data_IF_693581145497
#
_entry.id   IF_693581145497
#
_cell.length_a   1.000
_cell.length_b   1.000
_cell.length_c   1.000
_cell.angle_alpha   90.00
_cell.angle_beta   90.00
_cell.angle_gamma   90.00
#
_symmetry.space_group_name_H-M   'P 1'
#
loop_
_entity.id
_entity.type
_entity.pdbx_description
1 polymer ?
#
# COMPACT_ATOMS: atom_id res chain seq x y z
N UNK A 1 52.62 -3.61 37.04
CA UNK A 1 53.61 -2.07 36.34
C UNK A 1 53.07 -2.42 34.64
N UNK A 2 53.22 -3.22 34.07
CA UNK A 2 52.94 -3.33 32.58
C UNK A 2 51.72 -3.45 32.12
N UNK A 3 50.78 -3.69 33.08
CA UNK A 3 49.17 -3.10 32.62
C UNK A 3 48.87 -2.19 32.61
N UNK A 4 49.38 -1.28 33.39
CA UNK A 4 48.88 0.25 33.62
C UNK A 4 50.16 1.00 32.50
N UNK A 5 50.68 0.58 31.74
CA UNK A 5 51.51 1.10 31.05
C UNK A 5 51.06 1.02 29.15
N UNK A 6 49.81 -0.03 28.89
CA UNK A 6 49.37 -0.13 27.37
C UNK A 6 47.85 0.53 27.67
N UNK A 7 47.65 1.14 28.70
CA UNK A 7 46.57 2.09 29.27
C UNK A 7 46.51 3.55 28.70
N UNK A 8 48.13 3.99 29.03
CA UNK A 8 48.01 5.73 28.33
C UNK A 8 48.60 5.63 26.99
N UNK A 9 48.87 4.57 26.61
CA UNK A 9 49.22 4.91 24.73
C UNK A 9 47.54 4.39 24.20
N UNK A 10 47.09 5.48 23.85
CA UNK A 10 45.78 5.46 22.86
C UNK A 10 46.08 4.60 21.61
N UNK A 11 46.48 3.29 21.19
CA UNK A 11 45.99 2.53 20.32
C UNK A 11 44.80 2.07 19.95
N UNK A 12 43.97 2.87 19.53
CA UNK A 12 42.65 2.32 19.28
C UNK A 12 42.38 1.22 18.97
N UNK A 13 42.19 0.17 19.72
CA UNK A 13 41.70 -1.01 19.80
C UNK A 13 41.06 -1.52 18.29
N UNK A 14 41.59 -1.90 17.36
CA UNK A 14 41.19 -1.67 16.05
C UNK A 14 40.15 -3.24 15.85
N UNK A 15 39.02 -2.48 15.13
CA UNK A 15 37.90 -3.48 15.84
C UNK A 15 38.54 -5.23 14.76
N UNK A 16 38.21 -6.33 15.41
CA UNK A 16 38.49 -7.67 15.40
C UNK A 16 38.36 -7.93 13.56
N UNK A 17 39.77 -7.93 12.77
CA UNK A 17 39.58 -8.22 11.46
C UNK A 17 40.08 -9.44 11.54
N UNK A 18 39.84 -10.60 10.94
CA UNK A 18 40.24 -12.08 10.16
C UNK A 18 39.74 -12.44 8.94
N UNK A 19 40.79 -13.03 8.59
CA UNK A 19 40.62 -13.54 7.00
C UNK A 19 40.87 -15.59 7.45
N UNK A 20 39.26 -15.96 7.18
CA UNK A 20 38.56 -17.01 7.23
C UNK A 20 38.26 -18.14 5.93
N UNK A 21 38.35 -19.16 6.40
CA UNK A 21 37.88 -20.11 4.94
C UNK A 21 36.20 -20.29 4.81
N UNK A 22 35.49 -19.79 4.11
CA UNK A 22 33.97 -19.87 4.06
C UNK A 22 33.81 -21.22 3.93
N UNK A 23 32.56 -22.21 4.40
CA UNK A 23 31.96 -23.20 3.51
C UNK A 23 30.55 -23.01 4.04
N UNK A 24 30.07 -24.33 3.33
CA UNK A 24 28.30 -23.94 3.17
C UNK A 24 28.43 -25.04 4.62
N UNK A 25 27.08 -24.42 5.35
CA UNK A 25 26.85 -24.77 6.59
C UNK A 25 26.41 -27.04 6.20
N UNK A 26 26.42 -27.13 4.86
CA UNK A 26 25.80 -28.49 4.61
C UNK A 26 27.27 -28.95 5.29
N UNK A 27 28.51 -28.65 5.33
CA UNK A 27 29.79 -29.39 5.90
C UNK A 27 29.81 -29.36 7.05
N UNK A 28 28.74 -28.46 8.03
CA UNK A 28 28.76 -28.58 9.21
C UNK A 28 28.82 -30.11 10.27
N UNK A 29 29.65 -30.60 10.08
CA UNK A 29 29.38 -32.22 11.00
C UNK A 29 28.49 -32.33 12.11
N UNK A 30 28.31 -31.42 12.68
CA UNK A 30 27.92 -31.24 14.22
C UNK A 30 26.20 -30.95 14.23
N UNK A 31 25.54 -30.91 13.31
CA UNK A 31 24.14 -30.42 13.26
C UNK A 31 23.79 -31.54 12.57
N UNK A 32 22.40 -31.78 12.59
CA UNK A 32 21.46 -32.47 12.42
C UNK A 32 20.41 -32.33 11.04
N UNK A 33 20.58 -32.48 10.47
CA UNK A 33 20.38 -32.39 8.74
C UNK A 33 18.89 -31.38 8.63
N UNK A 34 17.80 -31.12 9.96
CA UNK A 34 16.86 -29.86 9.80
C UNK A 34 17.35 -28.84 10.84
N UNK A 35 18.18 -29.05 11.42
CA UNK A 35 19.19 -27.67 12.20
C UNK A 35 19.61 -26.60 10.96
N UNK A 36 20.40 -27.81 10.20
CA UNK A 36 21.27 -27.21 9.01
C UNK A 36 20.14 -26.66 8.16
N UNK A 37 19.06 -27.24 7.48
CA UNK A 37 17.69 -26.54 6.57
C UNK A 37 17.90 -25.37 7.57
N UNK A 38 17.24 -25.25 8.66
CA UNK A 38 16.73 -24.01 9.37
C UNK A 38 17.60 -23.00 9.41
N UNK A 39 19.29 -23.56 9.40
CA UNK A 39 20.19 -22.18 9.61
C UNK A 39 20.20 -21.82 7.75
N UNK A 40 20.57 -22.93 7.07
CA UNK A 40 20.13 -21.90 5.85
C UNK A 40 19.37 -21.03 5.65
N UNK A 41 18.44 -20.64 5.97
CA UNK A 41 17.34 -19.80 5.95
C UNK A 41 17.69 -18.84 6.58
N UNK A 42 18.88 -18.31 7.65
CA UNK A 42 19.01 -17.76 8.81
C UNK A 42 19.89 -16.34 8.45
N UNK A 43 19.93 -15.37 9.04
CA UNK A 43 20.85 -14.50 8.73
C UNK A 43 22.13 -14.83 10.10
N UNK A 44 22.29 -15.48 10.03
CA UNK A 44 23.43 -16.36 11.53
C UNK A 44 24.79 -17.03 10.92
N UNK A 45 25.94 -16.53 11.35
CA UNK A 45 26.43 -17.49 10.66
C UNK A 45 27.62 -18.06 11.98
N UNK A 46 28.42 -19.32 11.67
CA UNK A 46 29.28 -19.84 12.88
C UNK A 46 30.92 -19.43 12.41
N UNK A 47 31.30 -19.08 14.03
CA UNK A 47 32.63 -19.04 13.61
C UNK A 47 33.51 -19.43 14.89
N UNK A 48 34.96 -19.57 14.38
CA UNK A 48 35.68 -20.41 15.38
C UNK A 48 35.48 -19.65 17.09
N UNK A 49 35.69 -20.79 18.38
CA UNK A 49 36.01 -20.23 19.17
C UNK A 49 36.95 -19.21 19.54
N UNK A 50 38.32 -19.02 18.97
CA UNK A 50 39.70 -17.97 18.95
C UNK A 50 38.44 -16.31 18.70
N UNK A 51 37.30 -16.46 18.41
CA UNK A 51 36.97 -15.14 18.11
C UNK A 51 36.41 -15.13 18.89
N UNK A 52 35.44 -15.77 20.28
CA UNK A 52 34.94 -14.84 21.09
C UNK A 52 36.04 -14.55 21.75
N UNK A 53 36.86 -15.28 21.95
CA UNK A 53 38.04 -14.87 22.91
C UNK A 53 38.38 -13.35 22.53
N UNK A 54 38.75 -13.05 21.40
CA UNK A 54 39.28 -12.15 21.11
C UNK A 54 38.15 -10.93 21.53
N UNK A 55 36.93 -11.18 21.02
CA UNK A 55 35.88 -10.30 21.24
C UNK A 55 36.06 -10.14 22.83
N UNK A 56 35.60 -11.27 23.67
CA UNK A 56 35.64 -10.85 25.09
C UNK A 56 36.68 -9.58 25.03
N UNK A 57 38.12 -9.82 24.76
CA UNK A 57 39.18 -9.50 25.73
C UNK A 57 38.82 -7.98 25.39
N UNK A 58 37.74 -7.46 24.06
CA UNK A 58 37.83 -6.47 23.36
C UNK A 58 36.80 -5.85 24.17
N UNK A 59 35.83 -6.19 25.21
CA UNK A 59 34.46 -5.71 25.75
C UNK A 59 33.86 -5.44 24.84
N UNK A 60 33.62 -6.35 23.96
CA UNK A 60 32.41 -6.28 23.05
C UNK A 60 30.70 -6.64 23.42
N UNK A 61 29.87 -6.11 23.72
CA UNK A 61 28.75 -6.43 24.20
C UNK A 61 28.04 -7.11 22.91
N UNK A 62 26.75 -7.58 23.41
CA UNK A 62 25.94 -8.20 22.20
C UNK A 62 25.26 -6.91 21.78
N UNK A 63 24.49 -6.86 20.80
CA UNK A 63 24.76 -8.44 19.86
C UNK A 63 25.91 -7.77 19.07
N UNK A 64 26.41 -8.97 18.75
CA UNK A 64 27.98 -9.17 18.00
C UNK A 64 27.20 -9.16 16.43
N UNK A 65 27.65 -8.05 15.50
CA UNK A 65 27.57 -8.48 14.27
C UNK A 65 29.08 -8.42 13.36
N UNK A 66 28.86 -8.87 12.41
CA UNK A 66 30.07 -9.04 11.37
C UNK A 66 29.89 -8.58 10.08
N UNK A 67 31.20 -7.65 9.47
CA UNK A 67 30.62 -7.92 7.84
C UNK A 67 31.76 -8.41 7.26
N UNK A 68 31.08 -9.04 6.38
CA UNK A 68 31.88 -10.22 5.59
C UNK A 68 32.29 -9.45 4.45
N UNK A 69 33.48 -9.47 3.66
CA UNK A 69 33.98 -9.36 2.54
C UNK A 69 34.81 -10.22 1.94
N UNK A 70 33.98 -10.46 0.53
CA UNK A 70 35.08 -11.36 -0.38
C UNK A 70 36.82 -10.73 -0.62
N UNK A 71 37.41 -11.50 -0.70
CA UNK A 71 39.05 -11.11 -0.65
C UNK A 71 39.29 -10.90 -1.90
N UNK A 72 38.43 -10.99 -3.09
CA UNK A 72 38.54 -10.62 -4.78
C UNK A 72 38.63 -9.48 -4.66
N UNK A 73 39.28 -8.45 -4.80
CA UNK A 73 39.24 -7.34 -5.66
C UNK A 73 38.19 -7.16 -6.54
N UNK A 74 37.96 -7.77 -7.43
CA UNK A 74 37.26 -7.56 -8.66
C UNK A 74 35.58 -7.64 -8.17
N UNK A 75 35.16 -8.22 -7.03
CA UNK A 75 33.88 -8.54 -7.27
C UNK A 75 33.05 -7.41 -6.22
N UNK A 76 33.82 -6.49 -5.13
CA UNK A 76 33.97 -5.74 -3.63
C UNK A 76 32.29 -6.11 -3.39
N UNK A 77 32.15 -7.22 -3.27
CA UNK A 77 30.95 -7.53 -2.38
C UNK A 77 30.94 -7.95 -0.75
N UNK A 78 29.66 -6.81 -0.11
CA UNK A 78 29.87 -7.04 1.19
C UNK A 78 28.39 -7.33 1.54
N UNK A 79 28.70 -8.32 2.52
CA UNK A 79 27.08 -8.09 3.47
C UNK A 79 27.92 -8.05 5.10
N UNK A 80 26.51 -8.36 5.77
CA UNK A 80 25.93 -8.29 6.89
C UNK A 80 25.25 -9.04 7.72
N UNK A 81 26.31 -10.08 8.85
CA UNK A 81 25.24 -11.29 9.21
C UNK A 81 25.95 -11.20 10.76
N UNK A 82 24.78 -11.57 11.58
CA UNK A 82 25.10 -11.88 13.64
C UNK A 82 26.06 -13.34 13.12
N UNK A 83 26.27 -13.33 14.63
CA UNK A 83 26.65 -14.67 14.84
C UNK A 83 25.68 -15.35 15.66
N UNK A 84 25.70 -16.60 15.51
CA UNK A 84 24.93 -17.83 15.74
C UNK A 84 25.58 -18.34 17.28
N UNK A 85 26.70 -19.32 16.62
CA UNK A 85 27.36 -19.93 17.96
C UNK A 85 28.86 -19.74 17.27
N UNK A 86 29.72 -20.09 18.67
CA UNK A 86 31.31 -19.66 18.42
C UNK A 86 31.87 -21.41 18.28
N UNK A 87 31.43 -21.99 17.51
CA UNK A 87 31.45 -24.25 17.50
C UNK A 87 32.23 -24.25 16.60
N UNK A 88 32.47 -23.50 15.33
CA UNK A 88 32.89 -23.74 13.92
C UNK A 88 34.77 -24.07 14.03
N UNK A 89 35.44 -24.91 13.39
CA UNK A 89 36.70 -25.55 13.44
C UNK A 89 37.88 -23.83 13.50
N UNK A 90 38.79 -24.01 14.23
CA UNK A 90 39.54 -23.18 14.04
C UNK A 90 40.05 -22.92 12.24
N UNK A 91 40.22 -20.80 12.05
CA UNK A 91 40.12 -20.90 10.79
C UNK A 91 39.60 -20.98 9.55
N UNK A 92 37.78 -21.78 10.11
CA UNK A 92 36.69 -21.96 9.00
C UNK A 92 35.63 -21.33 9.51
N UNK A 93 34.51 -20.74 8.63
CA UNK A 93 33.78 -19.92 8.89
C UNK A 93 32.34 -20.59 7.88
N UNK A 94 31.35 -20.80 8.86
CA UNK A 94 30.05 -21.45 8.22
C UNK A 94 29.32 -20.71 8.15
N UNK A 95 28.85 -20.68 6.53
CA UNK A 95 27.52 -19.25 5.91
C UNK A 95 26.77 -20.65 5.32
N UNK A 96 25.31 -19.31 5.44
CA UNK A 96 24.16 -19.92 4.83
C UNK A 96 24.92 -19.93 3.27
N UNK A 97 23.91 -20.87 2.41
CA UNK A 97 23.70 -20.66 1.00
C UNK A 97 23.81 -19.33 0.16
N UNK A 98 22.61 -18.59 0.56
CA UNK A 98 22.27 -17.27 0.35
C UNK A 98 23.44 -16.34 0.24
N UNK A 99 23.96 -16.54 1.15
CA UNK A 99 24.86 -15.20 1.89
C UNK A 99 26.14 -15.79 0.67
N UNK A 100 26.82 -16.73 0.36
CA UNK A 100 27.94 -17.48 -0.50
C UNK A 100 27.46 -17.35 -1.54
N UNK A 101 26.53 -17.08 -2.03
CA UNK A 101 26.01 -16.56 -3.60
C UNK A 101 26.00 -14.77 -3.58
N UNK A 102 25.48 -14.60 -2.21
CA UNK A 102 25.84 -13.24 -2.52
C UNK A 102 27.23 -12.67 -2.21
N UNK A 103 28.15 -13.26 -2.02
CA UNK A 103 29.86 -12.71 -1.67
C UNK A 103 30.02 -13.42 -3.00
N UNK A 104 29.26 -14.44 -4.18
CA UNK A 104 30.00 -14.87 -5.07
C UNK A 104 31.55 -15.64 -4.69
N UNK A 105 31.38 -16.35 -3.69
CA UNK A 105 32.59 -17.28 -3.11
C UNK A 105 31.88 -18.61 -3.10
N UNK A 106 33.30 -19.65 -3.28
CA UNK A 106 32.96 -21.20 -3.22
C UNK A 106 33.16 -21.47 -1.42
N UNK A 107 33.03 -23.31 -1.48
CA UNK A 107 33.44 -23.78 -0.65
C UNK A 107 35.34 -23.79 -0.32
N UNK A 108 35.69 -23.15 0.69
CA UNK A 108 37.32 -23.21 0.89
C UNK A 108 37.34 -21.45 0.71
N UNK A 109 37.11 -20.80 0.02
CA UNK A 109 37.46 -19.60 -0.42
C UNK A 109 37.91 -18.64 0.55
N UNK A 110 38.79 -17.59 0.77
CA UNK A 110 39.12 -16.73 1.43
C UNK A 110 38.19 -15.57 1.97
N UNK A 111 37.49 -15.20 3.09
CA UNK A 111 37.02 -13.69 2.89
C UNK A 111 37.20 -13.02 4.55
N UNK A 112 37.21 -11.62 3.96
CA UNK A 112 37.73 -11.11 5.91
C UNK A 112 36.19 -10.92 6.52
N UNK A 113 36.33 -11.17 7.84
CA UNK A 113 35.28 -11.47 8.64
C UNK A 113 35.92 -10.03 9.66
N UNK A 114 35.22 -8.58 9.61
CA UNK A 114 34.91 -7.62 10.41
C UNK A 114 34.00 -7.69 11.22
N UNK A 115 34.31 -7.38 12.14
CA UNK A 115 33.33 -6.75 13.70
C UNK A 115 32.78 -5.06 13.21
N UNK A 116 32.16 -5.36 13.29
CA UNK A 116 31.10 -3.90 13.11
C UNK A 116 29.90 -3.80 14.47
N UNK A 117 29.88 -2.33 14.82
CA UNK A 117 28.31 -1.84 14.76
C UNK A 117 27.81 -1.13 14.12
N UNK A 118 26.88 -1.79 14.03
CA UNK A 118 25.21 -1.14 12.91
C UNK A 118 24.19 -0.34 14.14
N UNK A 119 23.63 0.65 13.37
CA UNK A 119 22.60 1.23 13.95
C UNK A 119 21.37 0.51 14.01
N UNK A 120 20.38 0.49 14.53
CA UNK A 120 19.09 0.08 13.99
C UNK A 120 17.94 0.81 13.37
N UNK A 121 17.63 -0.15 12.69
CA UNK A 121 17.01 -0.33 11.61
C UNK A 121 15.20 0.55 12.04
N UNK A 122 15.33 1.80 10.88
CA UNK A 122 13.79 2.31 10.95
C UNK A 122 12.89 2.25 9.55
N UNK A 123 14.00 2.16 8.70
CA UNK A 123 12.84 1.67 7.56
C UNK A 123 13.52 1.15 6.38
N UNK A 124 12.96 -0.62 6.21
CA UNK A 124 13.45 -0.98 4.70
C UNK A 124 12.30 -1.43 3.75
N UNK A 125 13.20 -0.97 2.18
CA UNK A 125 11.96 -1.08 1.06
C UNK A 125 12.74 -2.51 0.55
N UNK A 126 11.42 -3.57 0.62
CA UNK A 126 11.65 -5.07 0.12
C UNK A 126 11.45 -5.05 -1.46
N UNK A 127 12.18 -5.62 -2.53
CA UNK A 127 11.70 -5.89 -3.59
C UNK A 127 11.51 -7.77 -3.22
N UNK A 128 10.29 -8.44 -3.46
CA UNK A 128 10.06 -10.10 -3.85
C UNK A 128 10.97 -10.20 -5.52
N UNK A 129 11.66 -10.92 -5.64
CA UNK A 129 12.03 -11.59 -6.71
C UNK A 129 10.97 -12.74 -7.67
N UNK A 130 9.90 -12.95 -7.23
CA UNK A 130 9.11 -13.86 -7.93
C UNK A 130 7.91 -13.19 -7.46
N UNK A 131 6.82 -13.57 -8.01
CA UNK A 131 5.79 -12.91 -8.83
C UNK A 131 4.78 -14.31 -7.55
N UNK A 132 5.35 -15.10 -6.99
CA UNK A 132 4.51 -16.72 -5.95
C UNK A 132 4.70 -15.74 -4.69
N UNK A 133 5.35 -14.63 -4.45
CA UNK A 133 5.42 -13.39 -3.90
C UNK A 133 3.99 -13.02 -3.11
N UNK A 134 2.93 -12.83 -4.16
CA UNK A 134 1.90 -12.05 -4.33
C UNK A 134 0.67 -12.96 -3.90
N UNK A 135 0.63 -14.84 -4.12
CA UNK A 135 0.05 -15.51 -3.44
C UNK A 135 -0.08 -15.83 -2.19
N UNK A 136 1.25 -15.45 -1.39
CA UNK A 136 0.86 -15.29 -0.30
C UNK A 136 -0.38 -14.67 0.39
N UNK A 137 -0.94 -14.95 1.41
CA UNK A 137 -2.72 -14.68 2.31
C UNK A 137 -1.92 -13.11 3.03
N UNK A 138 -1.03 -13.32 3.67
CA UNK A 138 -0.81 -12.51 4.26
C UNK A 138 1.25 -12.24 4.56
N UNK A 139 1.68 -11.72 3.60
CA UNK A 139 2.90 -11.15 3.36
C UNK A 139 4.07 -10.95 4.31
N UNK A 140 3.25 -9.91 4.70
CA UNK A 140 3.95 -9.07 6.22
C UNK A 140 4.23 -9.93 6.94
N UNK A 141 2.81 -10.59 7.45
CA UNK A 141 3.33 -11.49 8.74
C UNK A 141 4.58 -12.65 8.48
N UNK A 142 4.56 -13.29 7.37
CA UNK A 142 5.34 -14.41 6.48
C UNK A 142 6.73 -13.39 6.46
N UNK A 143 6.54 -12.12 6.71
CA UNK A 143 8.01 -11.25 6.88
C UNK A 143 8.81 -10.83 8.13
N UNK A 144 7.72 -10.54 9.19
CA UNK A 144 7.66 -10.15 10.06
C UNK A 144 8.79 -11.41 10.81
N UNK A 145 7.89 -12.47 10.82
CA UNK A 145 8.57 -14.13 11.13
C UNK A 145 9.46 -14.32 10.74
N UNK A 146 9.90 -14.63 9.65
CA UNK A 146 11.54 -14.75 8.70
C UNK A 146 12.53 -13.79 8.94
N UNK A 147 12.30 -12.20 8.87
CA UNK A 147 12.93 -11.26 9.18
C UNK A 147 13.65 -11.33 10.70
N UNK A 148 12.71 -11.60 11.55
CA UNK A 148 13.29 -11.83 12.90
C UNK A 148 14.61 -12.80 13.18
N UNK A 149 14.69 -13.73 12.09
CA UNK A 149 15.91 -14.86 11.95
C UNK A 149 17.18 -14.21 11.71
N UNK A 150 17.04 -12.84 11.38
CA UNK A 150 18.04 -12.00 10.49
C UNK A 150 18.71 -10.69 11.19
N UNK A 151 19.65 -10.53 11.41
CA UNK A 151 20.54 -9.78 12.80
C UNK A 151 20.81 -8.67 11.49
N UNK A 152 21.42 -8.33 10.73
CA UNK A 152 21.84 -7.36 9.82
C UNK A 152 20.82 -7.59 8.47
N UNK A 153 20.85 -6.35 7.57
CA UNK A 153 20.73 -5.99 6.71
C UNK A 153 21.55 -5.23 6.15
N UNK A 154 22.21 -5.06 4.90
CA UNK A 154 22.70 -4.47 3.49
C UNK A 154 21.73 -3.65 2.30
N UNK A 155 21.49 -2.85 1.94
CA UNK A 155 21.25 -2.45 0.66
C UNK A 155 22.26 -3.32 -0.77
N UNK A 156 20.72 -3.58 -1.37
CA UNK A 156 21.35 -4.77 -2.19
C UNK A 156 21.45 -6.22 -1.98
N UNK A 157 21.41 -6.67 -0.99
CA UNK A 157 21.20 -8.25 -0.06
C UNK A 157 20.34 -8.60 -0.88
N UNK A 158 20.27 -9.72 -1.37
CA UNK A 158 19.13 -10.75 -1.83
C UNK A 158 19.66 -11.94 -0.52
N UNK A 159 18.17 -11.83 0.18
CA UNK A 159 17.81 -12.48 1.57
C UNK A 159 16.94 -13.63 0.90
N UNK A 160 16.78 -15.07 0.82
CA UNK A 160 16.28 -16.20 0.33
C UNK A 160 15.94 -16.55 2.07
N UNK A 161 14.54 -16.82 2.50
CA UNK A 161 14.13 -17.48 3.45
C UNK A 161 12.90 -18.68 2.87
N UNK A 162 12.07 -19.97 3.85
CA UNK A 162 11.50 -20.65 3.35
C UNK A 162 10.38 -20.68 3.83
N UNK A 163 9.08 -20.70 3.37
CA UNK A 163 7.76 -20.49 3.46
C UNK A 163 6.91 -21.59 2.70
N UNK A 164 6.37 -22.50 3.62
CA UNK A 164 5.21 -23.70 2.77
C UNK A 164 5.97 -24.64 1.95
N UNK A 165 7.57 -25.19 2.60
CA UNK A 165 8.18 -25.88 1.36
C UNK A 165 8.83 -25.09 0.54
N UNK A 166 8.31 -23.88 0.16
CA UNK A 166 8.82 -23.19 -0.64
C UNK A 166 9.94 -22.10 -0.85
N UNK A 167 10.96 -21.76 -1.71
CA UNK A 167 12.08 -20.95 -1.12
C UNK A 167 11.62 -19.37 -2.34
N UNK A 168 11.82 -18.16 -1.12
CA UNK A 168 11.40 -17.18 -1.53
C UNK A 168 12.78 -16.49 -0.91
N UNK A 169 12.98 -15.68 -2.19
CA UNK A 169 13.92 -14.78 -2.52
C UNK A 169 13.52 -13.11 -2.62
N UNK A 170 14.20 -12.46 -1.06
CA UNK A 170 13.52 -10.76 -1.24
C UNK A 170 15.04 -9.92 -1.39
N UNK A 171 14.68 -8.80 -2.19
CA UNK A 171 16.18 -7.90 -2.32
C UNK A 171 15.73 -6.40 -1.48
N UNK A 172 16.85 -6.36 -0.89
CA UNK A 172 16.50 -5.10 -0.15
C UNK A 172 17.44 -3.93 -0.61
N UNK A 173 15.88 -2.84 -0.99
CA UNK A 173 16.65 -1.83 -2.00
C UNK A 173 16.69 -0.85 -1.52
N UNK A 174 16.14 -0.50 -0.24
CA UNK A 174 16.96 0.85 0.57
C UNK A 174 16.26 0.80 2.06
N UNK A 175 17.29 0.89 2.88
CA UNK A 175 17.31 0.83 4.48
C UNK A 175 18.05 2.53 4.85
N UNK A 176 16.93 2.88 6.19
CA UNK A 176 17.29 3.75 6.85
C UNK A 176 17.91 3.83 8.17
N UNK A 177 18.46 4.38 9.00
CA UNK A 177 19.34 5.59 8.64
C UNK A 177 20.52 4.65 7.87
N UNK A 178 21.44 3.78 8.01
CA UNK A 178 22.85 3.67 7.27
C UNK A 178 22.20 2.16 6.18
N UNK A 179 23.29 2.28 5.15
CA UNK A 179 23.42 0.95 4.11
C UNK A 179 23.67 -0.22 4.13
N UNK A 180 24.16 -0.08 5.99
CA UNK A 180 23.60 -1.78 6.72
C UNK A 180 23.28 -1.55 7.87
N UNK A 181 22.27 -1.25 8.44
CA UNK A 181 21.66 -1.89 9.27
C UNK A 181 21.14 -2.73 10.60
N UNK A 182 20.80 -2.77 12.03
CA UNK A 182 20.51 -4.04 12.25
C UNK A 182 19.33 -4.35 12.85
N UNK A 183 18.53 -5.04 12.83
CA UNK A 183 16.80 -5.45 12.69
C UNK A 183 16.66 -6.14 14.08
N UNK A 184 17.52 -6.32 15.09
CA UNK A 184 17.29 -6.93 16.12
C UNK A 184 16.57 -6.19 17.35
N UNK A 185 15.11 -6.63 17.38
CA UNK A 185 14.47 -6.08 18.58
C UNK A 185 14.20 -4.30 18.08
N UNK A 186 13.82 -4.51 16.77
CA UNK A 186 13.28 -3.11 16.48
C UNK A 186 12.34 -3.14 15.74
N UNK A 187 11.05 -1.78 16.17
CA UNK A 187 10.46 -1.62 15.17
C UNK A 187 10.52 -1.12 13.70
N UNK A 188 10.96 -2.04 12.79
CA UNK A 188 11.04 -1.71 11.48
C UNK A 188 9.48 -1.72 10.44
N UNK A 189 9.20 -0.27 9.57
CA UNK A 189 8.86 -0.33 8.76
C UNK A 189 9.67 -0.61 7.65
N UNK A 190 8.43 -1.70 7.30
CA UNK A 190 8.52 -2.72 5.67
C UNK A 190 7.52 -1.92 4.73
N UNK A 191 8.06 -1.98 3.63
CA UNK A 191 7.59 -1.30 2.61
C UNK A 191 8.24 -2.16 0.96
N UNK A 192 7.09 -2.35 0.61
CA UNK A 192 6.81 -3.10 -0.72
C UNK A 192 6.98 -2.38 -2.21
N UNK A 193 8.04 -2.89 -2.34
CA UNK A 193 8.31 -2.97 -4.29
C UNK A 193 7.70 -3.80 -5.00
N UNK A 194 7.14 -3.44 -6.13
CA UNK A 194 6.93 -4.65 -6.95
C UNK A 194 7.09 -5.66 -7.26
N UNK A 195 6.94 -6.87 -7.22
CA UNK A 195 8.07 -8.38 -7.59
C UNK A 195 8.72 -7.54 -9.12
N UNK A 196 9.95 -7.92 -9.14
CA UNK A 196 10.59 -7.85 -10.54
C UNK A 196 9.44 -9.22 -11.64
N UNK A 197 9.63 -8.59 -12.68
CA UNK A 197 8.72 -8.66 -13.90
C UNK A 197 7.28 -8.86 -13.60
N UNK A 198 6.79 -8.18 -12.56
CA UNK A 198 5.18 -7.44 -12.61
C UNK A 198 4.84 -6.93 -13.46
N UNK A 199 3.62 -7.43 -14.61
CA UNK A 199 3.23 -6.56 -15.45
C UNK A 199 1.79 -6.24 -14.98
N UNK A 200 2.07 -4.43 -13.93
CA UNK A 200 0.43 -4.59 -13.98
C UNK A 200 -0.40 -4.27 -15.38
N UNK A 201 -1.16 -5.56 -15.06
CA UNK A 201 -2.37 -5.00 -15.86
C UNK A 201 -2.75 -3.67 -16.23
N UNK A 202 -2.69 -2.83 -16.97
CA UNK A 202 -3.23 -1.77 -17.68
C UNK A 202 -4.53 -2.01 -17.38
N UNK A 203 -5.38 -1.64 -15.91
CA UNK A 203 -6.96 -1.12 -15.89
C UNK A 203 -7.13 -0.11 -16.83
N UNK A 204 -7.89 -0.77 -18.07
CA UNK A 204 -8.19 -0.23 -18.97
C UNK A 204 -9.47 0.35 -18.16
N UNK A 205 -9.43 2.08 -18.33
CA UNK A 205 -10.37 2.64 -17.34
C UNK A 205 -11.68 2.39 -18.36
N UNK A 206 -12.22 1.30 -18.08
CA UNK A 206 -13.74 1.19 -18.99
C UNK A 206 -14.58 2.51 -18.09
N UNK A 207 -14.42 3.41 -18.95
CA UNK A 207 -15.56 4.60 -18.19
C UNK A 207 -16.82 4.11 -17.69
N UNK A 208 -16.98 4.49 -16.64
CA UNK A 208 -18.22 3.78 -16.12
C UNK A 208 -19.09 5.27 -16.61
N UNK A 209 -19.21 5.99 -17.36
CA UNK A 209 -20.29 6.66 -17.68
C UNK A 209 -21.10 6.21 -18.67
N UNK A 210 -22.52 5.81 -17.76
CA UNK A 210 -23.45 5.12 -18.16
C UNK A 210 -23.96 6.15 -19.19
N UNK A 211 -24.37 6.04 -20.53
CA UNK A 211 -24.68 6.88 -21.03
C UNK A 211 -26.68 7.51 -20.77
N UNK A 212 -26.47 8.64 -20.50
CA UNK A 212 -27.78 9.79 -20.70
C UNK A 212 -29.06 8.75 -21.12
N UNK A 213 -30.00 8.95 -20.42
CA UNK A 213 -31.18 8.02 -20.88
C UNK A 213 -31.73 8.68 -21.84
N UNK A 214 -32.84 7.91 -23.05
CA UNK A 214 -33.84 9.14 -23.86
C UNK A 214 -34.70 9.90 -22.86
N UNK A 215 -35.26 10.82 -23.18
CA UNK A 215 -36.16 12.31 -22.51
C UNK A 215 -37.01 11.73 -22.70
N UNK A 216 -37.75 11.28 -21.18
CA UNK A 216 -38.93 10.83 -21.09
C UNK A 216 -39.97 11.82 -22.04
N UNK A 217 -41.25 12.01 -22.46
CA UNK A 217 -41.90 12.69 -23.05
C UNK A 217 -42.86 13.58 -22.50
N UNK A 218 -42.23 15.09 -22.49
CA UNK A 218 -43.25 16.44 -22.85
C UNK A 218 -44.29 16.57 -21.57
N UNK A 219 -43.65 17.82 -21.62
CA UNK A 219 -45.10 19.00 -20.78
C UNK A 219 -46.43 18.88 -21.08
N UNK A 220 -47.63 19.12 -20.61
CA UNK A 220 -48.46 19.45 -21.12
C UNK A 220 -48.79 21.27 -20.60
N UNK A 221 -49.14 22.02 -21.23
CA UNK A 221 -49.52 23.25 -21.32
C UNK A 221 -50.96 23.33 -20.56
N UNK A 222 -50.62 23.89 -19.87
CA UNK A 222 -52.09 24.48 -18.77
C UNK A 222 -53.01 25.79 -19.04
N UNK A 223 -53.68 25.90 -19.81
CA UNK A 223 -53.99 27.59 -19.73
C UNK A 223 -55.02 27.43 -18.65
N UNK A 224 -54.45 28.11 -16.98
CA UNK A 224 -55.29 28.07 -15.93
C UNK A 224 -55.35 29.86 -16.33
N UNK A 225 -55.85 30.44 -17.35
CA UNK A 225 -56.75 31.68 -17.18
C UNK A 225 -57.52 31.43 -15.81
N UNK A 226 -56.98 31.66 -15.03
CA UNK A 226 -57.44 32.00 -13.09
C UNK A 226 -58.40 33.08 -13.09
N UNK A 227 -57.97 34.28 -13.76
CA UNK A 227 -58.47 35.18 -13.30
C UNK A 227 -58.56 36.12 -14.37
N UNK A 228 -60.33 35.72 -14.82
CA UNK A 228 -60.35 36.69 -16.17
C UNK A 228 -61.27 38.24 -15.83
N UNK A 229 -60.71 38.60 -14.66
CA UNK A 229 -62.32 39.71 -14.33
C UNK A 229 -61.65 41.12 -14.92
N UNK A 230 -62.33 41.63 -15.83
CA UNK A 230 -62.24 43.22 -16.40
C UNK A 230 -62.22 44.00 -14.98
N UNK A 231 -61.14 44.33 -14.39
CA UNK A 231 -60.76 45.72 -12.83
C UNK A 231 -62.02 46.63 -13.60
N UNK A 232 -62.92 46.91 -12.66
CA UNK A 232 -64.09 48.31 -13.10
C UNK A 232 -63.28 49.16 -12.38
N UNK A 233 -63.08 50.64 -12.78
CA UNK A 233 -63.02 51.57 -11.79
C UNK A 233 -64.08 52.08 -11.06
N UNK A 234 -63.95 52.41 -9.75
CA UNK A 234 -65.49 52.89 -8.67
C UNK A 234 -65.37 54.46 -9.58
N UNK A 235 -64.62 55.28 -9.77
CA UNK A 235 -64.78 56.34 -10.57
C UNK A 235 -65.19 56.45 -12.03
N UNK A 236 -66.03 55.14 -12.64
CA UNK A 236 -66.36 54.87 -13.79
C UNK A 236 -65.71 55.24 -14.95
N UNK A 237 -64.48 55.42 -15.26
CA UNK A 237 -63.61 55.45 -16.06
C UNK A 237 -63.10 54.30 -16.69
N UNK A 238 -62.72 53.94 -17.78
CA UNK A 238 -61.92 52.48 -18.46
C UNK A 238 -60.77 52.71 -17.81
N UNK A 239 -60.02 51.96 -17.59
CA UNK A 239 -58.67 51.66 -17.14
C UNK A 239 -57.93 51.59 -19.12
N UNK A 240 -56.95 51.85 -19.18
CA UNK A 240 -56.09 51.52 -20.52
C UNK A 240 -55.64 50.33 -20.47
N UNK A 241 -55.51 49.26 -21.29
CA UNK A 241 -55.21 48.09 -21.82
C UNK A 241 -54.06 48.21 -21.39
N UNK A 242 -53.65 47.33 -20.38
CA UNK A 242 -52.02 46.92 -19.83
C UNK A 242 -52.01 45.77 -20.87
N UNK A 243 -51.46 45.43 -21.81
CA UNK A 243 -50.93 43.91 -22.15
C UNK A 243 -49.96 43.21 -21.07
N UNK A 244 -51.02 42.39 -20.85
CA UNK A 244 -50.47 41.18 -19.80
C UNK A 244 -49.52 40.49 -20.53
N UNK A 245 -48.48 40.05 -20.93
CA UNK A 245 -47.88 38.97 -20.83
C UNK A 245 -48.45 37.79 -20.99
N UNK A 246 -48.55 36.69 -21.38
CA UNK A 246 -49.17 35.59 -21.39
C UNK A 246 -48.73 34.34 -21.15
N UNK A 247 -48.33 34.77 -19.07
CA UNK A 247 -47.60 33.73 -17.83
C UNK A 247 -48.29 32.43 -18.13
N UNK A 248 -47.45 31.25 -19.20
CA UNK A 248 -48.33 29.95 -19.49
C UNK A 248 -47.47 29.05 -18.45
N UNK A 249 -48.60 28.58 -17.74
CA UNK A 249 -48.07 27.29 -16.73
C UNK A 249 -48.23 26.00 -17.68
N UNK A 250 -47.57 25.10 -16.85
CA UNK A 250 -47.29 23.74 -17.58
C UNK A 250 -47.21 23.09 -16.65
N UNK A 251 -47.81 21.71 -17.05
CA UNK A 251 -47.90 20.48 -16.06
C UNK A 251 -47.13 19.64 -16.49
N UNK A 252 -46.41 18.41 -15.88
CA UNK A 252 -45.70 17.43 -16.26
C UNK A 252 -46.99 16.26 -16.26
N UNK A 253 -46.30 15.42 -17.30
CA UNK A 253 -47.50 14.00 -18.11
C UNK A 253 -46.99 12.97 -17.03
N UNK A 254 -47.98 12.35 -16.60
CA UNK A 254 -47.64 11.14 -15.73
C UNK A 254 -46.82 10.06 -16.56
N UNK A 255 -46.01 9.21 -16.30
CA UNK A 255 -45.21 8.08 -16.91
C UNK A 255 -46.50 7.36 -17.30
N UNK A 256 -45.56 6.40 -18.37
CA UNK A 256 -46.41 5.05 -19.34
C UNK A 256 -46.50 4.26 -18.16
N UNK A 257 -47.65 3.53 -18.32
CA UNK A 257 -48.18 2.32 -17.37
C UNK A 257 -47.28 1.10 -17.79
N UNK A 258 -46.80 0.79 -17.05
CA UNK A 258 -45.45 -0.99 -17.49
C UNK A 258 -46.85 -1.87 -17.96
N UNK A 259 -46.04 -1.86 -19.09
CA UNK A 259 -46.70 -3.70 -19.62
C UNK A 259 -45.65 -4.62 -19.33
N UNK A 260 -46.77 -5.54 -18.86
CA UNK A 260 -45.69 -6.62 -18.60
C UNK A 260 -45.80 -7.10 -19.61
N UNK A 261 -44.72 -7.98 -20.43
CA UNK A 261 -44.59 -9.14 -21.59
C UNK A 261 -44.56 -10.60 -20.58
N UNK A 262 -46.24 -10.75 -21.15
CA UNK A 262 -46.47 -12.40 -20.62
C UNK A 262 -46.29 -13.65 -21.15
N UNK A 263 -45.82 -13.08 -22.76
CA UNK A 263 -45.04 -13.97 -23.60
C UNK A 263 -43.83 -14.28 -23.69
N UNK A 264 -43.48 -14.11 -22.08
CA UNK A 264 -41.82 -14.52 -22.37
C UNK A 264 -41.10 -15.47 -22.54
N UNK A 265 -40.29 -15.48 -23.50
CA UNK A 265 -39.15 -17.43 -23.25
C UNK A 265 -38.14 -16.85 -22.46
N UNK A 266 -37.72 -17.93 -21.80
CA UNK A 266 -36.48 -17.80 -21.15
C UNK A 266 -35.69 -17.56 -21.90
N UNK A 267 -34.28 -16.96 -22.33
CA UNK A 267 -33.33 -16.60 -22.92
C UNK A 267 -32.43 -15.26 -22.26
N UNK A 268 -31.23 -15.17 -22.81
CA UNK A 268 -30.27 -14.23 -22.58
C UNK A 268 -31.09 -13.14 -22.52
N UNK A 269 -31.33 -12.05 -21.49
CA UNK A 269 -31.78 -10.85 -21.94
C UNK A 269 -30.34 -9.81 -21.69
N UNK A 270 -30.15 -8.75 -22.92
CA UNK A 270 -29.16 -8.19 -22.87
C UNK A 270 -30.38 -6.41 -22.36
N UNK A 271 -29.64 -5.59 -21.34
CA UNK A 271 -30.36 -4.46 -22.02
C UNK A 271 -28.88 -3.26 -21.38
N UNK A 272 -29.48 -2.22 -21.87
CA UNK A 272 -28.58 -0.59 -21.91
C UNK A 272 -29.29 -0.27 -20.52
N UNK A 273 -27.76 -0.20 -19.46
CA UNK A 273 -28.27 0.62 -18.00
C UNK A 273 -27.61 1.64 -18.25
N UNK A 274 -28.92 2.75 -18.89
CA UNK A 274 -28.86 4.16 -18.55
C UNK A 274 -28.87 4.99 -17.44
N UNK A 275 -28.35 5.97 -17.54
CA UNK A 275 -28.26 6.78 -15.61
C UNK A 275 -29.74 7.54 -15.31
N UNK A 276 -30.64 6.19 -15.50
CA UNK A 276 -32.51 6.53 -15.06
C UNK A 276 -32.16 6.61 -13.64
N UNK A 277 -33.23 7.87 -13.62
CA UNK A 277 -33.38 7.99 -11.64
C UNK A 277 -34.51 7.01 -11.39
N UNK A 278 -34.56 5.97 -10.81
CA UNK A 278 -36.16 5.41 -10.25
C UNK A 278 -37.00 5.29 -10.64
N UNK A 279 -38.37 4.90 -11.14
CA UNK A 279 -39.73 5.13 -12.17
C UNK A 279 -40.81 5.98 -10.48
N UNK A 280 -40.29 5.26 -9.41
CA UNK A 280 -40.64 5.79 -8.07
C UNK A 280 -40.89 7.30 -7.74
N UNK A 281 -39.07 7.58 -7.59
CA UNK A 281 -38.81 9.47 -7.53
C UNK A 281 -39.41 10.11 -8.40
N UNK A 282 -39.23 9.41 -9.89
CA UNK A 282 -39.90 10.03 -10.91
C UNK A 282 -40.97 10.30 -10.67
N UNK A 283 -42.09 9.52 -10.40
CA UNK A 283 -43.35 9.85 -10.40
C UNK A 283 -43.43 10.62 -8.65
N UNK A 284 -42.68 10.85 -7.93
CA UNK A 284 -43.14 11.66 -6.76
C UNK A 284 -42.52 13.36 -7.46
N UNK A 285 -41.46 13.51 -8.26
CA UNK A 285 -41.12 14.69 -8.78
C UNK A 285 -41.90 15.12 -9.60
N UNK A 286 -42.85 14.60 -10.08
CA UNK A 286 -43.76 14.88 -11.49
C UNK A 286 -45.10 15.12 -10.54
N UNK A 287 -45.17 14.43 -9.37
CA UNK A 287 -46.28 15.11 -8.15
C UNK A 287 -46.27 16.03 -7.71
N UNK A 288 -45.19 16.38 -6.87
CA UNK A 288 -44.71 17.84 -6.30
C UNK A 288 -44.69 18.69 -7.12
N UNK A 289 -44.30 18.67 -8.54
CA UNK A 289 -43.94 19.83 -9.88
C UNK A 289 -45.71 20.14 -10.25
N UNK A 290 -46.18 19.23 -9.94
CA UNK A 290 -48.09 19.54 -10.45
C UNK A 290 -48.44 19.85 -9.22
N UNK A 291 -48.21 19.73 -7.72
CA UNK A 291 -48.75 20.02 -7.22
C UNK A 291 -48.21 21.92 -6.75
N UNK A 292 -47.28 21.75 -7.17
CA UNK A 292 -47.20 22.87 -6.92
C UNK A 292 -47.40 24.32 -8.26
N UNK A 293 -47.59 23.76 -8.78
CA UNK A 293 -48.38 24.78 -9.94
C UNK A 293 -50.28 25.05 -9.68
N UNK A 294 -50.68 23.66 -9.27
CA UNK A 294 -52.07 23.76 -8.88
C UNK A 294 -52.18 24.61 -7.52
N UNK A 295 -51.40 24.41 -6.41
CA UNK A 295 -51.49 25.17 -5.52
C UNK A 295 -51.04 26.69 -5.18
N UNK A 296 -50.19 26.93 -5.87
CA UNK A 296 -49.58 28.34 -5.87
C UNK A 296 -50.61 29.28 -6.15
N UNK A 297 -51.57 29.01 -6.73
CA UNK A 297 -52.73 30.11 -7.27
C UNK A 297 -53.28 31.42 -6.18
N UNK A 298 -52.40 31.17 -4.73
CA UNK A 298 -53.51 32.29 -3.62
C UNK A 298 -51.94 33.18 -3.11
N UNK A 299 -50.84 33.27 -3.19
CA UNK A 299 -49.68 33.74 -2.43
C UNK A 299 -49.14 35.52 -2.81
N UNK A 300 -50.86 36.21 -3.17
CA UNK A 300 -50.07 37.59 -3.83
C UNK A 300 -50.35 38.33 -1.97
N UNK A 301 -49.44 39.03 -1.67
CA UNK A 301 -49.44 39.56 -0.44
C UNK A 301 -49.95 41.08 -1.14
N UNK A 302 -51.50 40.99 -0.71
CA UNK A 302 -52.05 41.97 -0.47
C UNK A 302 -51.67 43.90 -0.09
N UNK A 303 -50.74 44.62 -0.95
CA UNK A 303 -50.54 45.69 -0.39
C UNK A 303 -51.45 46.59 -0.31
N UNK A 304 -51.82 47.17 0.90
CA UNK A 304 -52.80 48.35 1.76
C UNK A 304 -52.26 50.06 1.03
N UNK A 305 -53.07 50.41 -0.15
CA UNK A 305 -52.52 51.83 -0.30
C UNK A 305 -53.30 53.39 0.51
N UNK A 306 -53.34 52.93 1.91
CA UNK A 306 -53.62 53.72 3.00
C UNK A 306 -52.30 55.02 3.05
N UNK A 307 -52.79 55.89 2.16
CA UNK A 307 -51.58 57.26 2.17
C UNK A 307 -52.43 57.99 3.65
N UNK A 308 -51.66 57.64 4.47
CA UNK A 308 -52.04 58.98 5.84
C UNK A 308 -51.60 60.48 5.45
N UNK A 309 -52.29 61.29 5.30
CA UNK A 309 -52.52 62.34 5.35
C UNK A 309 -51.51 63.00 6.30
N UNK A 310 -50.47 62.81 6.51
CA UNK A 310 -49.93 64.13 7.31
C UNK A 310 -50.96 65.45 7.08
N UNK A 311 -51.00 65.73 8.36
CA UNK A 311 -51.61 67.10 8.24
C UNK A 311 -50.82 68.25 7.43
#
# INVERSE_FOLDING_TARGET
MLQHLIENFGFPTLPYKSQLRCFSMIYYANADHDKIANLNFGGKILLPSSTLDYLMRSNIEYPMMFKLLNTNDEIQRATHCGVLEFSAEEGKVYLPSWMMEQLLVNDGDLISVEYVQLPKATYAKLQPQSVDFLDITDPRAVLETELAKFCCFTINDLITFRYNDTDYSVKVVKLEPANAVSVIECDLNVDFAPPVGYQEEESEKKSTEMPEGPELPSFKEINAKIFQGEGIRLDGKTKKKVTKTDDKEFIMKALPEIVVNEDYKPGTLTFTRYNYKNRTILENQIKEHNEKIISGGFNSTGFTTRNKKKN
#
